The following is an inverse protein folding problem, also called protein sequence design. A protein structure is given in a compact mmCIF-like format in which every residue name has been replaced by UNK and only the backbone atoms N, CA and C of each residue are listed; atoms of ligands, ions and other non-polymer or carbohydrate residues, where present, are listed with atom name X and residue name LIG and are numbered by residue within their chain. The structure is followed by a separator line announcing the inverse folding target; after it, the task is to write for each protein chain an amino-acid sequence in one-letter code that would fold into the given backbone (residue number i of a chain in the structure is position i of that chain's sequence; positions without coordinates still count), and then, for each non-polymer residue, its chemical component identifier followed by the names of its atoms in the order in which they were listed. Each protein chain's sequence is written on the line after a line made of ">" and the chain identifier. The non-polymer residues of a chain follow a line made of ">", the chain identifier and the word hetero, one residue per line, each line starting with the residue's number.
data_IF_514707985531
#
_entry.id   IF_514707985531
#
_cell.length_a   1.000
_cell.length_b   1.000
_cell.length_c   1.000
_cell.angle_alpha   90.00
_cell.angle_beta   90.00
_cell.angle_gamma   90.00
#
_symmetry.space_group_name_H-M   'P 1'
#
loop_
_entity.id
_entity.type
_entity.pdbx_description
1 polymer ?
#
# COMPACT_ATOMS: atom_id res chain seq x y z
N UNK A 1 -16.14 0.33 -8.08
CA UNK A 1 -14.86 0.96 -8.62
C UNK A 1 -14.53 2.73 -8.80
N UNK A 2 -15.66 2.66 -9.22
CA UNK A 2 -15.62 4.52 -9.27
C UNK A 2 -15.48 4.82 -8.18
N UNK A 3 -15.94 4.90 -7.01
CA UNK A 3 -15.87 5.04 -5.42
C UNK A 3 -14.48 4.83 -5.02
N UNK A 4 -13.88 3.80 -5.23
CA UNK A 4 -12.81 3.89 -4.52
C UNK A 4 -11.76 4.59 -5.43
N UNK A 5 -11.59 4.63 -6.79
CA UNK A 5 -11.06 5.55 -7.55
C UNK A 5 -11.69 6.99 -7.34
N UNK A 6 -12.31 7.98 -6.88
CA UNK A 6 -12.50 8.76 -6.02
C UNK A 6 -11.88 9.05 -5.17
N UNK A 7 -11.56 7.97 -3.77
CA UNK A 7 -10.96 8.39 -2.88
C UNK A 7 -9.61 8.27 -3.31
N UNK A 8 -9.25 7.00 -3.54
CA UNK A 8 -7.77 7.71 -3.86
C UNK A 8 -6.94 8.84 -4.69
N UNK A 9 -7.76 9.63 -5.41
CA UNK A 9 -7.88 11.09 -6.23
C UNK A 9 -7.57 11.84 -5.04
N UNK A 10 -8.34 11.58 -3.78
CA UNK A 10 -8.41 12.77 -2.78
C UNK A 10 -7.76 12.65 -1.64
N UNK A 11 -7.24 11.92 -1.13
CA UNK A 11 -5.92 11.53 0.02
C UNK A 11 -4.83 12.53 -0.25
N UNK A 12 -4.59 13.32 0.81
CA UNK A 12 -2.92 14.23 0.80
C UNK A 12 -2.33 13.92 1.81
N UNK A 13 -2.58 13.17 3.08
CA UNK A 13 -1.89 12.99 3.86
C UNK A 13 -1.72 11.10 4.34
N UNK A 14 -0.76 10.62 4.90
CA UNK A 14 -0.98 9.33 5.51
C UNK A 14 0.05 9.50 7.04
N UNK A 15 -0.67 8.10 7.73
CA UNK A 15 0.19 7.48 8.60
C UNK A 15 0.76 6.19 8.39
N UNK A 16 1.90 5.49 8.90
CA UNK A 16 2.60 4.71 8.10
C UNK A 16 2.66 3.87 9.71
N UNK A 17 2.55 3.06 9.41
CA UNK A 17 3.10 1.28 10.95
C UNK A 17 3.31 0.21 10.18
N UNK A 18 4.95 -0.23 10.89
CA UNK A 18 5.64 -1.44 10.29
C UNK A 18 5.12 -2.05 11.83
N UNK A 19 5.33 -3.70 12.02
CA UNK A 19 4.93 -4.10 12.83
C UNK A 19 5.88 -5.43 12.46
N UNK A 20 7.11 -6.21 13.14
CA UNK A 20 7.49 -7.28 13.68
C UNK A 20 6.51 -8.56 14.40
N UNK A 21 6.15 -9.80 14.20
CA UNK A 21 4.61 -10.11 14.82
C UNK A 21 5.75 -11.91 15.19
N UNK A 22 5.08 -12.62 16.47
CA UNK A 22 5.49 -13.40 16.65
C UNK A 22 6.72 -13.79 16.85
N UNK A 23 7.72 -15.22 15.79
CA UNK A 23 8.63 -15.19 15.60
C UNK A 23 9.32 -14.37 14.52
N UNK A 24 9.23 -13.67 14.23
CA UNK A 24 9.89 -12.77 13.34
C UNK A 24 11.29 -12.83 13.76
N UNK A 25 12.46 -12.38 12.75
CA UNK A 25 13.99 -12.14 13.63
C UNK A 25 13.84 -10.54 12.75
N UNK A 26 13.36 -9.94 12.26
CA UNK A 26 12.98 -8.74 11.94
C UNK A 26 13.26 -7.68 13.07
N UNK A 27 13.28 -6.68 12.93
CA UNK A 27 12.54 -5.35 14.09
C UNK A 27 12.40 -4.43 13.81
N UNK A 28 11.39 -4.83 12.98
CA UNK A 28 10.01 -3.63 11.82
C UNK A 28 9.52 -2.81 12.37
N UNK A 29 9.86 -2.39 13.31
CA UNK A 29 8.94 -1.72 14.56
C UNK A 29 8.39 0.27 14.38
N UNK A 30 7.97 0.53 13.33
CA UNK A 30 7.90 1.86 13.42
C UNK A 30 6.70 2.60 13.05
N UNK A 31 6.90 3.27 13.33
CA UNK A 31 5.25 4.56 13.26
C UNK A 31 5.98 5.35 12.37
N UNK A 32 4.98 6.53 11.76
CA UNK A 32 4.90 7.49 10.90
C UNK A 32 3.74 8.38 10.64
N UNK A 33 4.43 9.77 10.03
CA UNK A 33 3.30 10.21 9.31
C UNK A 33 3.74 11.10 8.04
N UNK A 34 3.13 11.59 7.40
CA UNK A 34 3.51 12.20 6.26
C UNK A 34 2.53 12.98 5.06
N UNK A 35 2.85 13.01 3.99
CA UNK A 35 2.14 13.59 2.87
C UNK A 35 2.19 12.82 1.71
N UNK A 36 1.23 13.06 0.90
CA UNK A 36 0.95 12.22 -0.40
C UNK A 36 1.06 12.89 -1.50
N UNK A 37 1.45 12.77 -2.30
CA UNK A 37 1.32 13.90 -3.55
C UNK A 37 0.59 12.85 -4.41
N UNK A 38 -0.54 13.35 -5.54
CA UNK A 38 -1.27 12.35 -5.99
C UNK A 38 -1.32 13.12 -7.43
N UNK A 39 -1.00 12.15 -8.57
CA UNK A 39 -0.82 12.43 -9.94
C UNK A 39 -2.15 11.69 -10.79
N UNK A 40 -2.57 11.89 -11.63
CA UNK A 40 -3.82 11.03 -12.39
C UNK A 40 -3.52 11.21 -13.51
N UNK A 41 -3.45 9.84 -14.45
CA UNK A 41 -3.12 9.88 -16.16
C UNK A 41 -3.98 8.97 -16.63
N UNK A 42 -4.81 9.25 -16.98
CA UNK A 42 -5.73 8.06 -17.90
C UNK A 42 -6.45 7.19 -16.14
N UNK A 43 -5.78 5.70 -16.90
CA UNK A 43 -6.46 5.08 -15.62
C UNK A 43 -5.48 5.19 -14.33
N UNK A 44 -4.43 5.57 -14.12
CA UNK A 44 -3.23 5.82 -13.23
C UNK A 44 -3.05 6.89 -12.56
N UNK A 45 -3.07 6.25 -11.24
CA UNK A 45 -3.16 7.18 -9.90
C UNK A 45 -1.57 6.87 -9.20
N UNK A 46 -1.02 8.01 -9.50
CA UNK A 46 0.40 8.07 -9.03
C UNK A 46 0.85 8.63 -7.42
N UNK A 47 1.02 8.21 -6.61
CA UNK A 47 1.07 8.54 -5.31
C UNK A 47 2.76 8.53 -5.38
N UNK A 48 3.35 9.69 -4.43
CA UNK A 48 4.86 10.26 -3.83
C UNK A 48 4.07 10.63 -2.51
N UNK A 49 4.90 9.28 -1.42
CA UNK A 49 4.69 9.76 -0.16
C UNK A 49 6.05 9.87 0.03
N UNK A 50 5.59 10.95 1.15
CA UNK A 50 6.45 12.05 1.86
C UNK A 50 6.35 11.34 3.60
N UNK A 51 7.17 10.68 4.03
CA UNK A 51 7.43 9.81 5.44
C UNK A 51 8.06 10.12 6.23
N UNK A 52 7.85 10.87 7.38
CA UNK A 52 9.04 10.70 8.67
C UNK A 52 8.52 9.95 9.33
N UNK A 53 9.67 9.22 9.49
CA UNK A 53 9.44 7.77 10.51
C UNK A 53 10.29 8.25 12.37
N UNK A 54 9.35 7.91 13.06
CA UNK A 54 10.22 8.33 14.40
C UNK A 54 9.96 10.08 14.69
N UNK A 55 9.44 10.79 14.12
CA UNK A 55 10.22 12.28 14.26
C UNK A 55 11.86 12.21 13.66
N UNK A 56 12.09 11.66 13.11
CA UNK A 56 13.76 11.42 12.76
C UNK A 56 14.18 11.19 11.06
N UNK A 57 13.37 10.32 10.86
CA UNK A 57 13.84 9.64 9.38
C UNK A 57 13.07 9.58 8.18
N UNK A 58 13.43 10.91 7.61
CA UNK A 58 12.03 11.14 6.29
C UNK A 58 12.68 10.55 5.09
N UNK A 59 11.71 9.52 4.23
CA UNK A 59 11.93 9.13 2.93
C UNK A 59 10.92 9.47 1.94
N UNK A 60 11.04 9.48 0.81
CA UNK A 60 10.36 9.24 -0.28
C UNK A 60 9.66 7.98 -0.48
N UNK A 61 8.80 7.91 -0.83
CA UNK A 61 8.05 6.42 -1.34
C UNK A 61 7.28 6.54 -2.77
N UNK A 62 7.66 5.81 -3.81
CA UNK A 62 6.36 6.20 -5.06
C UNK A 62 5.68 4.91 -5.32
N UNK A 63 4.64 4.69 -5.44
CA UNK A 63 3.46 3.96 -5.57
C UNK A 63 2.62 4.54 -6.83
N UNK A 64 2.03 3.42 -7.76
CA UNK A 64 1.21 3.26 -8.87
C UNK A 64 -0.03 2.59 -8.66
N UNK A 65 -0.67 3.37 -8.93
CA UNK A 65 -2.28 2.10 -8.48
C UNK A 65 -3.13 2.40 -10.36
N UNK A 66 -3.27 1.19 -11.17
CA UNK A 66 -3.99 0.95 -12.22
C UNK A 66 -5.48 0.86 -11.63
N UNK A 67 -6.11 1.55 -12.24
CA UNK A 67 -7.67 0.80 -12.37
C UNK A 67 -8.26 0.36 -13.66
N UNK A 68 -8.42 -1.15 -14.07
CA UNK A 68 -8.79 -1.69 -15.22
C UNK A 68 -10.45 -2.25 -15.42
N UNK A 69 -10.68 -1.84 -16.68
CA UNK A 69 -12.38 -1.94 -16.63
C UNK A 69 -13.01 -2.81 -15.80
N UNK A 70 -12.47 -4.00 -15.39
CA UNK A 70 -13.13 -5.39 -14.96
C UNK A 70 -13.07 -4.84 -13.95
N UNK A 71 -13.30 -3.70 -13.05
CA UNK A 71 -13.32 -3.64 -11.83
C UNK A 71 -11.53 -4.30 -11.29
N UNK A 72 -10.87 -4.38 -11.26
CA UNK A 72 -9.79 -4.39 -10.90
C UNK A 72 -8.21 -3.61 -11.04
N UNK A 73 -8.05 -3.79 -9.48
CA UNK A 73 -7.14 -2.78 -9.08
C UNK A 73 -5.92 -3.60 -8.88
N UNK A 74 -4.61 -2.80 -10.03
CA UNK A 74 -3.37 -3.15 -9.84
C UNK A 74 -2.82 -2.18 -8.83
N UNK A 75 -2.00 -2.38 -7.88
CA UNK A 75 -0.52 -2.13 -7.20
C UNK A 75 0.82 -2.08 -7.98
N UNK A 76 1.40 -1.38 -8.18
CA UNK A 76 3.07 -0.89 -8.36
C UNK A 76 3.68 -0.29 -8.01
N UNK A 77 4.70 -1.06 -6.96
CA UNK A 77 5.77 -0.36 -6.20
C UNK A 77 7.16 0.02 -6.96
N UNK A 78 7.40 1.75 -7.19
CA UNK A 78 8.72 1.96 -7.32
C UNK A 78 9.85 1.22 -6.98
N UNK A 79 10.58 0.69 -7.40
CA UNK A 79 12.48 0.31 -6.80
C UNK A 79 13.21 -0.14 -8.03
N UNK A 80 14.25 -0.30 -7.70
CA UNK A 80 15.00 -0.65 -8.91
C UNK A 80 15.09 0.59 -10.35
N UNK A 81 14.75 1.79 -10.12
CA UNK A 81 14.53 2.48 -11.43
C UNK A 81 13.14 2.09 -12.05
N UNK A 82 12.39 1.38 -11.69
CA UNK A 82 11.24 0.97 -12.57
C UNK A 82 9.93 0.58 -11.47
N UNK A 83 8.78 1.11 -11.92
CA UNK A 83 7.37 0.13 -11.38
C UNK A 83 7.59 -1.27 -11.69
N UNK A 84 7.11 -1.89 -10.48
CA UNK A 84 6.95 -3.17 -10.27
C UNK A 84 5.69 -3.78 -10.19
N UNK A 85 4.78 -4.64 -10.53
CA UNK A 85 3.91 -5.04 -9.99
C UNK A 85 3.78 -6.07 -9.29
N UNK A 86 3.28 -5.62 -8.37
CA UNK A 86 3.08 -5.86 -6.68
C UNK A 86 1.56 -6.99 -6.66
N UNK A 87 0.78 -6.20 -6.85
CA UNK A 87 -0.34 -6.95 -6.47
C UNK A 87 -1.63 -6.87 -7.32
N UNK A 88 -2.80 -7.49 -8.04
CA UNK A 88 -3.50 -7.48 -8.45
C UNK A 88 -4.96 -7.48 -7.28
N UNK A 89 -5.91 -6.81 -7.00
CA UNK A 89 -6.72 -7.01 -6.29
C UNK A 89 -8.27 -7.00 -7.24
N UNK A 90 -8.87 -8.03 -6.27
CA UNK A 90 -10.31 -8.21 -6.63
C UNK A 90 -11.32 -7.68 -5.87
N UNK A 91 -12.01 -7.50 -6.41
CA UNK A 91 -13.64 -6.53 -5.13
C UNK A 91 -13.70 -8.28 -4.06
N UNK A 92 -13.54 -8.43 -2.95
CA UNK A 92 -14.18 -9.20 -1.66
C UNK A 92 -15.59 -8.84 -1.23
N UNK A 93 -15.61 -7.61 -0.78
CA UNK A 93 -16.61 -7.07 -0.16
C UNK A 93 -17.11 -5.62 -0.38
N UNK A 94 -17.49 -4.76 -0.31
CA UNK A 94 -18.35 -3.63 -0.73
C UNK A 94 -16.83 -2.68 -0.83
N UNK A 95 -16.33 -3.23 0.68
CA UNK A 95 -15.35 -1.84 0.70
C UNK A 95 -14.09 -2.68 1.28
N UNK A 96 -13.82 -4.04 0.67
CA UNK A 96 -12.80 -4.52 0.95
C UNK A 96 -11.80 -5.48 -0.63
N UNK A 97 -10.90 -4.50 -1.14
CA UNK A 97 -10.15 -5.53 -1.86
C UNK A 97 -9.03 -6.07 -1.26
N UNK A 98 -9.01 -7.38 -2.11
CA UNK A 98 -8.19 -8.56 -1.81
C UNK A 98 -7.20 -9.00 -3.16
N UNK A 99 -5.67 -9.10 -2.89
CA UNK A 99 -4.79 -9.66 -3.57
C UNK A 99 -4.68 -11.12 -3.52
N UNK A 100 -4.13 -11.40 -4.50
CA UNK A 100 -3.00 -12.98 -4.25
C UNK A 100 -2.06 -12.61 -4.08
N UNK A 101 -0.97 -14.27 -3.78
CA UNK A 101 0.11 -13.98 -2.98
C UNK A 101 0.89 -13.37 -4.35
N UNK A 102 1.76 -12.50 -3.74
CA UNK A 102 3.10 -12.21 -4.39
C UNK A 102 4.29 -12.93 -3.71
N UNK A 103 4.71 -13.55 -4.74
CA UNK A 103 6.06 -14.25 -3.83
C UNK A 103 7.77 -13.70 -4.54
N UNK A 104 8.48 -13.49 -3.73
CA UNK A 104 9.53 -12.50 -3.91
C UNK A 104 10.67 -13.34 -3.03
N UNK A 105 11.10 -14.47 -4.08
CA UNK A 105 12.40 -14.99 -3.03
C UNK A 105 11.88 -16.10 -2.16
N UNK A 106 11.88 -16.18 -0.85
CA UNK A 106 11.62 -16.95 0.02
C UNK A 106 10.58 -16.27 0.93
N UNK A 107 9.99 -14.76 0.43
CA UNK A 107 9.27 -13.94 0.93
C UNK A 107 7.92 -14.28 0.20
N UNK A 108 6.61 -14.23 1.09
CA UNK A 108 5.40 -14.36 0.67
C UNK A 108 4.84 -12.79 1.14
N UNK A 109 4.54 -11.71 0.00
CA UNK A 109 3.29 -10.82 0.19
C UNK A 109 1.53 -10.90 -0.15
N UNK A 110 1.03 -10.52 1.08
CA UNK A 110 -0.57 -10.72 0.75
C UNK A 110 -0.37 -9.12 1.31
N UNK A 111 -1.33 -8.86 -0.12
CA UNK A 111 -2.46 -7.46 0.17
C UNK A 111 -3.79 -6.97 0.63
N UNK A 112 -3.96 -5.87 0.90
CA UNK A 112 -5.52 -5.57 1.26
C UNK A 112 -5.95 -4.68 1.02
N UNK A 113 -6.78 -3.67 0.25
CA UNK A 113 -6.99 -2.49 0.41
C UNK A 113 -8.30 -2.52 0.80
N UNK A 114 -8.87 -1.74 2.17
CA UNK A 114 -10.18 -1.46 2.59
C UNK A 114 -10.33 0.14 2.45
N UNK A 115 -11.37 0.51 2.27
CA UNK A 115 -12.24 1.29 2.06
C UNK A 115 -12.88 1.99 3.42
N UNK A 116 -12.56 3.27 4.51
CA UNK A 116 -13.32 3.55 5.67
C UNK A 116 -13.42 4.91 5.61
N UNK A 117 -14.90 5.17 5.06
CA UNK A 117 -15.37 6.34 5.19
C UNK A 117 -14.83 7.09 3.51
N UNK A 118 -13.83 7.95 4.21
CA UNK A 118 -13.19 8.79 2.96
C UNK A 118 -12.09 8.40 3.46
N UNK A 119 -11.50 7.28 4.29
CA UNK A 119 -10.08 6.80 4.16
C UNK A 119 -9.95 5.73 3.23
N UNK A 120 -8.64 5.06 2.80
CA UNK A 120 -7.93 4.00 2.33
C UNK A 120 -6.79 3.76 3.12
N UNK A 121 -7.13 2.43 3.74
CA UNK A 121 -6.20 1.93 4.18
C UNK A 121 -5.36 0.80 3.46
N UNK A 122 -4.47 1.00 3.37
CA UNK A 122 -3.27 -0.58 2.46
C UNK A 122 -2.50 -1.20 3.42
N UNK A 123 -2.56 -2.59 3.51
CA UNK A 123 -2.23 -3.30 4.26
C UNK A 123 -1.47 -4.61 3.76
N UNK A 124 -0.14 -4.41 4.38
CA UNK A 124 0.78 -5.76 3.50
C UNK A 124 1.11 -6.54 4.46
N UNK A 125 1.05 -7.81 4.80
CA UNK A 125 1.46 -8.75 5.11
C UNK A 125 2.58 -9.65 4.55
N UNK A 126 4.18 -9.79 4.93
CA UNK A 126 5.32 -10.10 4.75
C UNK A 126 5.56 -11.73 5.52
N UNK A 127 5.59 -12.84 5.20
CA UNK A 127 5.60 -13.85 5.46
C UNK A 127 7.05 -14.89 4.48
N UNK A 128 7.76 -15.14 6.03
CA UNK A 128 8.48 -16.45 5.42
C UNK A 128 9.34 -17.07 6.85
N UNK A 129 10.27 -17.54 6.45
CA UNK A 129 10.50 -18.55 7.91
C UNK A 129 11.01 -17.67 9.02
N UNK A 130 11.84 -16.09 8.59
CA UNK A 130 12.37 -15.42 9.47
C UNK A 130 11.52 -14.30 9.26
N UNK A 131 10.22 -14.12 8.93
CA UNK A 131 9.79 -12.70 8.44
C UNK A 131 8.27 -13.16 8.96
N UNK A 132 7.67 -12.17 9.83
CA UNK A 132 6.05 -11.82 9.92
C UNK A 132 6.07 -10.63 10.32
N UNK A 133 5.70 -9.62 9.37
CA UNK A 133 5.40 -8.43 9.03
C UNK A 133 4.45 -7.79 8.70
N UNK A 134 3.99 -7.28 8.99
CA UNK A 134 2.69 -6.20 9.01
C UNK A 134 2.97 -4.82 8.48
N UNK A 135 2.56 -4.05 7.33
CA UNK A 135 2.94 -2.96 7.06
C UNK A 135 1.04 -2.16 6.58
N UNK A 136 1.03 -1.34 6.94
CA UNK A 136 0.14 -0.60 7.03
C UNK A 136 0.13 0.79 6.59
N UNK A 137 -0.61 1.19 5.66
CA UNK A 137 -0.83 2.76 5.26
C UNK A 137 -2.07 2.93 5.17
N UNK A 138 -2.29 4.37 6.61
CA UNK A 138 -3.63 5.02 6.24
C UNK A 138 -3.38 6.06 5.39
N UNK A 139 -4.03 6.04 4.17
CA UNK A 139 -4.62 7.91 3.63
C UNK A 139 -5.65 8.25 3.92
N UNK A 140 -5.78 10.10 3.76
CA UNK A 140 -6.77 10.46 4.35
C UNK A 140 -6.88 11.78 3.80
N UNK A 141 -7.39 12.65 3.87
CA UNK A 141 -7.70 14.17 3.44
C UNK A 141 -7.45 14.83 4.86
#
# INVERSE_FOLDING_TARGET
>A
MKEISKLFKNVDKLVFMSSSMGNSEMDWNYSGTGKTSVICEDNKIFFLDRITIDDRLSYEDKKMWILNDNDVLEFWHYRNNEYEKIFTFSKWEPNTLIAGEYICGDDVYIGRVEADNSDIIFIIEIKSKKKNELIKYKYFK
#
